data_IF_505626009450
#
_entry.id   IF_505626009450
#
_cell.length_a   1.000
_cell.length_b   1.000
_cell.length_c   1.000
_cell.angle_alpha   90.00
_cell.angle_beta   90.00
_cell.angle_gamma   90.00
#
_symmetry.space_group_name_H-M   'P 1'
#
loop_
_entity.id
_entity.type
_entity.pdbx_description
1 polymer ?
#
# COMPACT_ATOMS: atom_id res chain seq x y z
N UNK A 1 13.42 14.56 -18.16
CA UNK A 1 13.66 14.35 -16.75
C UNK A 1 13.52 15.96 -15.97
N UNK A 2 12.90 15.88 -14.73
CA UNK A 2 12.70 17.09 -13.91
C UNK A 2 13.48 16.90 -12.67
N UNK A 3 13.80 17.97 -11.78
CA UNK A 3 14.82 18.33 -11.20
C UNK A 3 14.32 17.88 -9.95
N UNK A 4 15.24 17.48 -8.65
CA UNK A 4 14.54 17.11 -7.48
C UNK A 4 14.20 18.28 -7.15
N UNK A 5 13.84 19.19 -7.11
CA UNK A 5 13.50 20.38 -6.45
C UNK A 5 11.86 20.29 -7.11
N UNK A 6 11.81 20.13 -7.90
CA UNK A 6 10.30 20.31 -8.75
C UNK A 6 9.48 18.12 -8.74
N UNK A 7 10.49 17.50 -8.20
CA UNK A 7 10.23 16.20 -7.75
C UNK A 7 9.45 15.98 -6.37
N UNK A 8 9.99 16.79 -6.13
CA UNK A 8 10.13 16.65 -3.99
C UNK A 8 8.47 17.49 -4.01
N UNK A 9 8.36 18.93 -4.79
CA UNK A 9 7.33 19.47 -4.57
C UNK A 9 6.16 18.83 -5.43
N UNK A 10 6.28 18.18 -6.46
CA UNK A 10 5.07 17.02 -6.93
C UNK A 10 4.81 15.90 -5.99
N UNK A 11 5.36 15.41 -5.49
CA UNK A 11 5.32 14.26 -3.94
C UNK A 11 5.02 15.29 -2.84
N UNK A 12 4.51 16.29 -2.52
CA UNK A 12 4.12 16.69 -1.29
C UNK A 12 2.74 17.37 -1.57
N UNK A 13 2.92 18.19 -2.90
CA UNK A 13 1.23 18.90 -3.00
C UNK A 13 1.03 18.66 -4.22
N UNK A 14 1.04 17.22 -4.82
CA UNK A 14 0.22 16.31 -6.00
C UNK A 14 -0.76 15.46 -5.63
N UNK A 15 -0.77 15.29 -4.28
CA UNK A 15 -1.42 14.08 -3.91
C UNK A 15 -3.12 14.37 -3.93
N UNK A 16 -3.89 14.20 -4.06
CA UNK A 16 -5.60 14.02 -4.45
C UNK A 16 -5.89 14.35 -2.80
N UNK A 17 -6.62 15.21 -2.08
CA UNK A 17 -7.02 15.61 -0.80
C UNK A 17 -8.87 15.85 -1.02
N UNK A 18 -9.34 14.56 -0.55
CA UNK A 18 -10.41 14.83 -0.77
C UNK A 18 -11.58 14.91 0.58
N UNK A 19 -13.03 15.97 0.96
CA UNK A 19 -13.57 15.95 1.78
C UNK A 19 -14.08 14.92 1.88
N UNK A 20 -14.26 14.26 3.28
CA UNK A 20 -15.33 13.35 3.31
C UNK A 20 -16.36 13.60 4.53
N UNK A 21 -17.67 13.62 4.63
CA UNK A 21 -18.85 13.53 5.46
C UNK A 21 -19.50 12.50 5.62
N UNK A 22 -20.32 12.25 7.11
CA UNK A 22 -21.19 11.22 7.36
C UNK A 22 -22.25 11.89 7.45
N UNK A 23 -23.51 11.34 6.55
CA UNK A 23 -24.81 11.57 6.46
C UNK A 23 -25.88 11.01 7.48
N UNK A 24 -26.52 12.22 8.07
CA UNK A 24 -27.60 11.55 8.88
C UNK A 24 -28.79 11.21 7.80
N UNK A 25 -29.23 10.09 8.05
CA UNK A 25 -30.35 8.96 7.01
C UNK A 25 -31.37 9.54 7.15
N UNK A 26 -32.10 10.03 8.35
CA UNK A 26 -33.11 10.89 8.54
C UNK A 26 -33.87 12.15 7.62
N UNK A 27 -32.78 12.85 8.30
CA UNK A 27 -32.94 14.82 7.98
C UNK A 27 -32.23 14.08 6.47
N UNK A 28 -31.17 13.80 6.21
CA UNK A 28 -30.79 13.93 4.96
C UNK A 28 -29.47 15.05 4.51
N UNK A 29 -28.74 15.16 6.03
CA UNK A 29 -27.86 16.20 6.33
C UNK A 29 -26.69 15.87 6.81
N UNK A 30 -25.58 16.63 6.81
CA UNK A 30 -24.42 15.65 7.49
C UNK A 30 -24.09 16.00 9.11
N UNK A 31 -23.71 15.28 9.10
CA UNK A 31 -23.89 14.78 10.62
C UNK A 31 -23.16 16.14 11.36
N UNK A 32 -23.15 16.98 12.30
CA UNK A 32 -22.88 17.80 13.44
C UNK A 32 -21.04 17.09 13.50
N UNK A 33 -20.03 17.73 13.00
CA UNK A 33 -18.56 17.51 13.36
C UNK A 33 -17.93 16.11 12.46
N UNK A 34 -19.22 15.70 11.47
CA UNK A 34 -18.34 14.66 10.46
C UNK A 34 -18.26 15.39 9.31
N UNK A 35 -17.44 16.18 9.12
CA UNK A 35 -16.17 16.31 7.99
C UNK A 35 -15.15 16.42 8.71
N UNK A 36 -14.25 15.68 7.24
CA UNK A 36 -12.82 15.40 7.73
C UNK A 36 -12.54 15.81 6.27
N UNK A 37 -10.93 15.82 5.92
CA UNK A 37 -9.95 15.87 4.67
C UNK A 37 -9.20 14.64 4.82
N UNK A 38 -9.13 13.93 4.20
CA UNK A 38 -7.93 12.53 3.89
C UNK A 38 -7.52 12.87 2.50
N UNK A 39 -6.06 12.90 2.68
CA UNK A 39 -4.99 12.48 1.81
C UNK A 39 -4.80 11.15 0.91
N UNK A 40 -5.03 10.64 -0.35
CA UNK A 40 -4.11 9.41 -0.71
C UNK A 40 -2.84 9.80 -1.65
N UNK A 41 -2.54 8.61 -2.39
CA UNK A 41 -1.32 8.63 -3.27
C UNK A 41 -2.08 8.29 -4.62
N UNK A 42 -1.69 9.07 -5.30
CA UNK A 42 -2.32 8.93 -6.88
C UNK A 42 -2.07 7.29 -7.13
N UNK A 43 -3.03 7.11 -8.19
CA UNK A 43 -3.27 5.78 -8.61
C UNK A 43 -2.39 6.13 -9.63
N UNK A 44 -1.35 4.68 -10.29
CA UNK A 44 -0.24 4.65 -11.30
C UNK A 44 1.09 5.09 -10.53
N UNK A 45 1.15 5.19 -9.37
CA UNK A 45 2.28 5.40 -8.09
C UNK A 45 3.11 4.28 -8.50
N UNK A 46 4.40 4.28 -8.52
CA UNK A 46 5.45 2.98 -8.85
C UNK A 46 5.94 3.30 -7.13
N UNK A 47 6.18 2.44 -6.55
CA UNK A 47 6.82 2.39 -5.33
C UNK A 47 7.46 0.57 -5.15
N UNK A 48 9.00 0.80 -4.26
CA UNK A 48 9.56 -0.14 -4.38
C UNK A 48 10.26 -0.65 -2.71
N UNK A 49 10.12 -1.64 -2.88
CA UNK A 49 10.21 -2.35 -0.92
C UNK A 49 11.21 -3.11 -0.94
N UNK A 50 12.67 -2.96 -0.40
CA UNK A 50 13.45 -4.49 -0.52
C UNK A 50 13.37 -4.82 0.60
N UNK A 51 13.02 -6.78 0.12
CA UNK A 51 12.91 -7.71 1.09
C UNK A 51 14.06 -8.91 1.35
N UNK A 52 14.55 -8.43 2.82
CA UNK A 52 15.60 -9.50 3.18
C UNK A 52 14.89 -9.92 3.90
N UNK A 53 15.74 -11.67 3.54
CA UNK A 53 15.17 -12.99 4.39
C UNK A 53 16.56 -13.17 5.11
N UNK A 54 16.30 -13.95 6.33
CA UNK A 54 17.18 -14.80 7.22
C UNK A 54 16.94 -15.88 7.46
N UNK A 55 17.69 -17.07 8.10
CA UNK A 55 17.86 -18.20 8.17
C UNK A 55 16.77 -18.43 9.67
N UNK A 56 15.29 -19.41 9.50
CA UNK A 56 14.52 -19.43 10.34
C UNK A 56 15.48 -19.63 11.78
N UNK A 57 14.55 -18.84 12.81
CA UNK A 57 14.95 -18.66 14.11
C UNK A 57 14.63 -20.02 15.00
N UNK A 58 13.53 -20.60 14.50
CA UNK A 58 13.03 -21.51 15.33
C UNK A 58 13.38 -22.57 15.63
N UNK A 59 13.42 -23.14 16.80
CA UNK A 59 14.45 -24.19 17.48
C UNK A 59 13.85 -25.43 16.33
N UNK A 60 15.02 -26.08 16.28
CA UNK A 60 14.92 -27.27 15.67
C UNK A 60 14.52 -26.99 14.00
N UNK A 61 14.43 -25.46 13.34
CA UNK A 61 14.14 -25.75 11.78
C UNK A 61 15.64 -25.47 11.13
N UNK A 62 15.70 -25.77 9.78
CA UNK A 62 16.61 -25.69 8.85
C UNK A 62 16.42 -25.31 8.01
N UNK A 63 15.36 -24.48 8.09
CA UNK A 63 15.11 -23.56 6.49
C UNK A 63 15.98 -22.16 6.33
N UNK A 64 16.66 -22.15 5.65
CA UNK A 64 17.33 -20.72 5.00
C UNK A 64 16.91 -19.92 4.56
N UNK A 65 17.82 -18.62 4.69
CA UNK A 65 16.93 -17.51 3.71
C UNK A 65 16.11 -17.53 2.91
N UNK A 66 16.48 -18.38 1.71
CA UNK A 66 16.02 -18.59 -0.10
C UNK A 66 14.76 -19.35 0.52
N UNK A 67 14.70 -19.83 1.38
CA UNK A 67 13.25 -20.38 1.60
C UNK A 67 12.41 -19.68 2.36
N UNK A 68 13.02 -19.30 3.12
CA UNK A 68 12.03 -18.11 4.01
C UNK A 68 11.52 -17.11 3.12
N UNK A 69 12.51 -16.57 1.87
CA UNK A 69 12.09 -15.50 1.17
C UNK A 69 10.63 -15.88 -0.23
N UNK A 70 11.23 -17.31 -0.21
CA UNK A 70 9.85 -17.83 -0.83
C UNK A 70 8.55 -17.84 -0.31
N UNK A 71 8.74 -18.15 0.65
CA UNK A 71 7.42 -18.47 1.24
C UNK A 71 6.36 -17.16 1.48
N UNK A 72 7.23 -16.07 1.50
CA UNK A 72 6.56 -14.63 1.48
C UNK A 72 6.28 -14.77 0.26
N UNK A 73 7.18 -14.72 -0.72
CA UNK A 73 6.70 -14.36 -2.45
C UNK A 73 5.78 -15.35 -2.70
N UNK A 74 5.41 -16.73 -2.30
CA UNK A 74 4.35 -16.88 -3.11
C UNK A 74 3.34 -17.95 -2.12
N UNK A 75 3.18 -17.32 -0.96
CA UNK A 75 2.12 -17.37 -0.19
C UNK A 75 1.64 -16.28 0.29
N UNK A 76 2.32 -15.23 0.15
CA UNK A 76 1.55 -13.87 0.53
C UNK A 76 1.30 -13.15 -1.09
N UNK A 77 1.56 -13.45 -2.29
CA UNK A 77 1.92 -13.14 -3.24
C UNK A 77 1.81 -13.69 -4.24
N UNK A 78 0.07 -14.36 -3.95
CA UNK A 78 -0.77 -15.71 -4.66
C UNK A 78 0.15 -15.29 -6.14
N UNK A 79 0.60 -16.15 -6.70
CA UNK A 79 0.89 -16.71 -7.97
C UNK A 79 0.09 -16.35 -8.68
N UNK A 80 -1.75 -16.80 -8.57
CA UNK A 80 -2.77 -16.26 -9.15
C UNK A 80 -3.37 -14.85 -9.02
N UNK A 81 -2.71 -13.98 -8.56
CA UNK A 81 -3.55 -12.49 -8.44
C UNK A 81 -2.41 -11.65 -7.85
N UNK A 82 -1.68 -10.84 -8.70
CA UNK A 82 -0.21 -9.89 -7.76
C UNK A 82 -1.42 -9.01 -7.63
N UNK A 83 -2.34 -8.69 -6.29
CA UNK A 83 -2.64 -7.90 -6.16
C UNK A 83 -3.06 -7.54 -5.01
N UNK A 84 -2.30 -6.68 -4.04
CA UNK A 84 -2.56 -6.77 -2.42
C UNK A 84 -2.89 -5.22 -2.02
N UNK A 85 -3.85 -5.29 -1.27
CA UNK A 85 -4.38 -4.35 -0.63
C UNK A 85 -3.46 -3.86 0.93
N UNK A 86 -3.04 -2.47 0.49
CA UNK A 86 -2.37 -1.94 1.61
C UNK A 86 -2.69 -0.24 1.77
N UNK A 87 -3.07 -0.68 3.20
CA UNK A 87 -3.38 0.87 3.84
C UNK A 87 -4.99 0.71 4.38
N UNK A 88 -5.59 2.07 4.78
CA UNK A 88 -6.72 1.77 5.10
C UNK A 88 -7.77 1.81 3.80
N UNK A 89 -9.21 1.86 4.44
CA UNK A 89 -10.05 2.59 3.57
C UNK A 89 -10.39 1.23 2.18
N UNK A 90 -10.06 0.13 2.34
CA UNK A 90 -10.10 -1.02 1.20
C UNK A 90 -11.68 -1.33 1.28
N UNK A 91 -12.76 -1.24 2.18
CA UNK A 91 -13.80 -1.03 2.01
C UNK A 91 -14.82 0.12 0.73
N UNK A 92 -14.28 0.99 0.89
CA UNK A 92 -14.14 2.03 -0.68
C UNK A 92 -13.58 2.34 -1.59
N UNK A 93 -12.63 0.55 -1.49
CA UNK A 93 -11.63 0.57 -3.09
C UNK A 93 -10.51 1.06 -3.09
N UNK A 94 -9.72 2.07 -1.91
CA UNK A 94 -8.33 2.20 -1.69
C UNK A 94 -7.01 1.32 -1.22
N UNK A 95 -6.00 1.74 -1.66
CA UNK A 95 -4.99 0.96 -1.43
C UNK A 95 -4.53 -0.39 -2.14
N UNK A 96 -5.25 -0.88 -3.57
CA UNK A 96 -5.10 -1.46 -4.17
C UNK A 96 -3.53 -1.57 -5.12
N UNK A 97 -2.81 -2.47 -5.20
CA UNK A 97 -1.73 -2.22 -5.67
C UNK A 97 -0.94 -3.38 -6.58
N UNK A 98 -0.76 -3.39 -7.65
CA UNK A 98 -0.38 -4.42 -8.37
C UNK A 98 0.90 -4.88 -7.77
N UNK A 99 1.40 -6.18 -7.76
CA UNK A 99 2.57 -5.90 -6.93
C UNK A 99 3.69 -7.22 -8.07
N UNK A 100 4.91 -6.61 -8.27
CA UNK A 100 5.90 -7.51 -9.10
C UNK A 100 7.05 -7.84 -8.34
N UNK A 101 7.49 -8.38 -8.09
CA UNK A 101 9.08 -9.19 -6.85
C UNK A 101 10.16 -8.91 -8.49
N UNK A 102 11.16 -8.11 -7.80
CA UNK A 102 12.62 -8.37 -8.54
C UNK A 102 13.44 -8.47 -7.91
N UNK A 103 13.69 -10.02 -8.06
CA UNK A 103 15.42 -10.49 -7.27
C UNK A 103 16.42 -9.62 -8.28
N UNK A 104 17.69 -9.12 -7.63
CA UNK A 104 18.41 -8.62 -7.62
C UNK A 104 19.49 -9.99 -7.90
N UNK A 105 20.17 -9.51 -9.64
CA UNK A 105 21.36 -10.59 -9.99
C UNK A 105 22.45 -10.55 -9.26
#
# INVERSE_FOLDING_TARGET
MVSNDIFGHLSQHSTPVNPHIAINNKTKTTIKGALWYEETLPPETLLYVPLVAQKSRKKDSSEMANTVMEHVLNDMFLLTSPYLQLGGNETVGMGWCKVKSIRGV
#
